data_IF_260220444085
#
_entry.id   IF_260220444085
#
_cell.length_a   1.000
_cell.length_b   1.000
_cell.length_c   1.000
_cell.angle_alpha   90.00
_cell.angle_beta   90.00
_cell.angle_gamma   90.00
#
_symmetry.space_group_name_H-M   'P 1'
#
loop_
_entity.id
_entity.type
_entity.pdbx_description
1 polymer ?
#
# COMPACT_ATOMS: atom_id res chain seq x y z
N UNK A 1 6.92 20.24 -37.94
CA UNK A 1 6.79 19.16 -39.09
C UNK A 1 7.08 19.64 -40.27
N UNK A 2 8.57 20.21 -40.87
CA UNK A 2 8.09 20.32 -42.31
C UNK A 2 7.81 19.45 -42.95
N UNK A 3 6.66 19.52 -43.65
CA UNK A 3 6.23 18.54 -44.31
C UNK A 3 6.64 17.54 -45.70
N UNK A 4 6.57 16.59 -45.85
CA UNK A 4 7.59 15.83 -46.62
C UNK A 4 7.13 16.26 -48.10
N UNK A 5 6.38 16.69 -48.76
CA UNK A 5 6.27 17.98 -49.57
C UNK A 5 7.11 18.99 -50.09
N UNK A 6 7.50 19.71 -48.58
CA UNK A 6 8.37 20.44 -48.89
C UNK A 6 9.83 20.41 -48.76
N UNK A 7 10.16 18.96 -47.97
CA UNK A 7 11.17 18.17 -48.00
C UNK A 7 11.70 18.23 -50.09
N UNK A 8 10.76 17.45 -50.19
CA UNK A 8 10.91 16.87 -51.96
C UNK A 8 11.19 18.10 -52.48
N UNK A 9 10.43 19.13 -52.84
CA UNK A 9 10.60 20.42 -53.48
C UNK A 9 12.18 21.23 -53.34
N UNK A 10 12.27 21.14 -51.99
CA UNK A 10 13.87 21.91 -51.85
C UNK A 10 14.88 20.64 -52.51
N UNK A 11 14.73 19.43 -52.02
CA UNK A 11 15.84 19.05 -52.76
C UNK A 11 15.89 18.68 -54.44
N UNK A 12 14.51 18.37 -55.12
CA UNK A 12 14.28 18.94 -56.36
C UNK A 12 14.73 20.35 -57.25
N UNK A 13 14.68 21.67 -55.95
CA UNK A 13 14.99 22.42 -56.29
C UNK A 13 16.87 22.76 -56.40
N UNK A 14 16.97 22.14 -55.30
CA UNK A 14 18.09 21.64 -55.39
C UNK A 14 19.40 20.89 -56.90
N UNK A 15 18.19 19.90 -56.53
CA UNK A 15 18.83 19.46 -58.27
C UNK A 15 18.80 19.69 -59.70
N UNK A 16 17.66 20.94 -59.77
CA UNK A 16 17.28 21.52 -61.13
C UNK A 16 18.77 22.58 -61.10
N UNK A 17 19.15 23.04 -59.80
CA UNK A 17 20.17 24.70 -59.52
C UNK A 17 21.39 23.72 -60.18
N UNK A 18 21.60 22.64 -59.02
CA UNK A 18 23.20 22.03 -60.16
C UNK A 18 23.08 21.75 -61.34
N UNK A 19 21.96 20.96 -61.59
CA UNK A 19 22.05 20.64 -63.46
C UNK A 19 22.22 21.58 -64.29
N UNK A 20 21.73 22.69 -63.88
CA UNK A 20 21.67 24.24 -64.30
C UNK A 20 22.77 24.75 -64.33
N UNK A 21 23.61 25.01 -63.28
CA UNK A 21 25.01 25.22 -63.64
C UNK A 21 25.51 24.90 -64.03
N UNK A 22 25.75 23.18 -64.26
CA UNK A 22 26.21 22.18 -65.21
C UNK A 22 26.21 22.64 -66.41
N UNK A 23 24.68 22.86 -66.68
CA UNK A 23 24.44 23.16 -68.34
C UNK A 23 25.27 24.43 -68.62
N UNK A 24 24.89 25.46 -67.63
CA UNK A 24 25.14 26.79 -68.09
C UNK A 24 27.11 26.93 -68.54
N UNK A 25 27.85 26.00 -67.32
CA UNK A 25 29.28 25.86 -67.26
C UNK A 25 29.54 24.92 -68.67
N UNK A 26 28.87 24.22 -69.40
CA UNK A 26 29.28 23.24 -70.36
C UNK A 26 29.01 24.21 -71.92
N UNK A 27 28.27 25.21 -71.71
CA UNK A 27 27.72 26.01 -73.00
C UNK A 27 29.18 27.20 -73.13
N UNK A 28 28.96 27.69 -71.86
CA UNK A 28 29.83 28.96 -71.59
C UNK A 28 31.44 28.66 -71.73
N UNK A 29 31.26 27.65 -71.75
CA UNK A 29 33.10 27.07 -71.86
C UNK A 29 33.90 25.99 -72.21
N UNK A 30 33.24 25.81 -73.75
CA UNK A 30 33.36 24.57 -74.94
C UNK A 30 35.05 24.72 -75.85
N UNK A 31 35.29 25.82 -75.29
CA UNK A 31 36.50 26.15 -75.77
C UNK A 31 38.22 26.47 -75.30
N UNK A 32 38.60 25.35 -75.34
CA UNK A 32 39.77 25.02 -74.69
C UNK A 32 40.73 25.97 -74.09
N UNK A 33 41.34 26.29 -72.84
CA UNK A 33 42.70 26.65 -72.83
C UNK A 33 42.70 26.04 -71.22
N UNK A 34 44.17 26.72 -71.19
CA UNK A 34 45.15 26.06 -70.08
C UNK A 34 44.96 26.61 -68.62
N UNK A 35 43.84 27.22 -68.13
CA UNK A 35 43.33 27.55 -67.21
C UNK A 35 42.63 26.16 -66.73
N UNK A 36 42.54 25.03 -66.61
CA UNK A 36 41.51 23.84 -66.49
C UNK A 36 41.90 23.06 -64.99
N UNK A 37 43.03 22.93 -64.43
CA UNK A 37 43.46 22.53 -63.55
C UNK A 37 43.16 23.39 -62.43
N UNK A 38 43.03 24.39 -62.13
CA UNK A 38 42.62 25.21 -61.05
C UNK A 38 40.90 25.24 -60.64
N UNK A 39 40.39 25.52 -62.35
CA UNK A 39 38.73 25.20 -62.16
C UNK A 39 38.14 23.79 -61.60
N UNK A 40 39.38 22.51 -62.30
CA UNK A 40 38.33 21.35 -61.58
C UNK A 40 39.08 21.43 -59.90
N UNK A 41 39.96 22.12 -59.65
CA UNK A 41 40.16 22.42 -57.90
C UNK A 41 38.98 22.78 -57.13
N UNK A 42 38.65 23.99 -58.05
CA UNK A 42 37.29 24.41 -56.99
C UNK A 42 35.79 24.19 -57.46
N UNK A 43 35.28 23.29 -58.38
CA UNK A 43 34.43 22.32 -58.79
C UNK A 43 34.61 21.30 -57.46
N UNK A 44 35.71 20.67 -57.70
CA UNK A 44 36.28 19.27 -56.55
C UNK A 44 35.85 19.80 -54.93
N UNK A 45 36.09 21.02 -54.63
CA UNK A 45 36.09 21.50 -53.22
C UNK A 45 34.59 21.91 -52.90
N UNK A 46 33.85 22.45 -53.77
CA UNK A 46 32.45 22.92 -54.04
C UNK A 46 31.51 21.62 -53.82
N UNK A 47 32.04 20.79 -54.47
CA UNK A 47 31.60 19.45 -54.51
C UNK A 47 31.45 18.98 -53.06
N UNK A 48 32.24 18.36 -52.38
CA UNK A 48 32.94 18.46 -51.52
C UNK A 48 32.36 19.04 -50.21
N UNK A 49 32.09 20.52 -50.28
CA UNK A 49 31.41 20.39 -48.90
C UNK A 49 30.27 20.41 -49.46
N UNK A 50 28.96 20.65 -50.20
CA UNK A 50 27.89 20.72 -50.60
C UNK A 50 28.11 19.02 -50.03
N UNK A 51 28.70 17.96 -50.29
CA UNK A 51 28.80 16.36 -49.31
C UNK A 51 28.32 16.81 -47.99
N UNK A 52 29.43 17.05 -47.79
CA UNK A 52 29.81 17.30 -46.60
C UNK A 52 28.99 18.11 -45.61
N UNK A 53 28.20 19.04 -45.84
CA UNK A 53 27.49 20.08 -45.37
C UNK A 53 26.01 19.17 -45.51
N UNK A 54 25.57 18.09 -46.69
CA UNK A 54 24.13 17.38 -46.94
C UNK A 54 24.12 15.53 -45.95
N UNK A 55 25.69 15.75 -45.81
CA UNK A 55 25.65 14.24 -45.03
C UNK A 55 25.80 14.92 -43.27
N UNK A 56 26.76 16.07 -43.12
CA UNK A 56 25.95 16.78 -41.56
C UNK A 56 24.60 16.85 -40.82
N UNK A 57 24.01 17.07 -42.09
CA UNK A 57 22.62 17.06 -42.13
C UNK A 57 21.94 16.37 -41.83
N UNK A 58 22.25 15.69 -42.45
CA UNK A 58 21.40 14.03 -42.62
C UNK A 58 21.69 13.22 -41.31
N UNK A 59 23.32 13.23 -40.72
CA UNK A 59 23.28 12.91 -39.41
C UNK A 59 22.74 13.66 -38.39
N UNK A 60 22.70 14.89 -38.17
CA UNK A 60 22.15 15.50 -37.59
C UNK A 60 20.44 15.44 -37.39
N UNK A 61 19.85 14.99 -38.73
CA UNK A 61 18.33 14.36 -38.59
C UNK A 61 18.16 13.34 -37.96
N UNK A 62 19.10 12.30 -38.41
CA UNK A 62 18.88 11.19 -37.85
C UNK A 62 19.02 10.60 -36.24
N UNK A 63 19.74 11.98 -36.11
CA UNK A 63 20.20 12.04 -34.51
C UNK A 63 19.04 12.67 -33.27
N UNK A 64 18.57 13.14 -34.55
CA UNK A 64 17.21 14.33 -33.79
C UNK A 64 15.92 13.02 -33.03
N UNK A 65 15.97 12.24 -34.65
CA UNK A 65 14.74 11.10 -34.55
C UNK A 65 14.88 10.63 -33.74
N UNK A 66 16.34 10.19 -33.78
CA UNK A 66 16.53 8.58 -33.07
C UNK A 66 16.69 9.15 -31.32
N UNK A 67 16.57 10.11 -31.03
CA UNK A 67 16.46 11.25 -29.73
C UNK A 67 15.13 10.99 -29.49
N UNK A 68 13.96 11.55 -30.57
CA UNK A 68 12.59 11.82 -30.15
C UNK A 68 12.19 9.91 -29.95
N UNK A 69 11.95 9.15 -30.95
CA UNK A 69 12.15 7.94 -30.75
C UNK A 69 12.40 7.08 -29.36
N UNK A 70 13.50 7.53 -28.68
CA UNK A 70 13.71 7.34 -27.24
C UNK A 70 13.01 7.80 -26.43
N UNK A 71 12.70 9.03 -26.42
CA UNK A 71 11.68 9.57 -25.40
C UNK A 71 10.02 8.82 -25.48
N UNK A 72 9.30 8.88 -26.42
CA UNK A 72 8.22 8.13 -27.09
C UNK A 72 8.36 6.72 -26.64
N UNK A 73 9.59 5.97 -26.61
CA UNK A 73 9.51 4.55 -26.62
C UNK A 73 9.88 4.44 -24.75
N UNK A 74 10.26 5.38 -24.27
CA UNK A 74 10.14 5.79 -22.89
C UNK A 74 9.06 6.31 -22.43
N UNK A 75 8.06 7.36 -23.15
CA UNK A 75 6.72 7.49 -22.36
C UNK A 75 6.12 6.24 -22.55
N UNK A 76 6.01 5.44 -23.73
CA UNK A 76 5.10 4.20 -23.87
C UNK A 76 5.26 3.27 -23.33
N UNK A 77 6.73 3.22 -22.40
CA UNK A 77 7.00 2.15 -21.79
C UNK A 77 6.00 2.38 -20.49
N UNK A 78 6.22 3.29 -19.99
CA UNK A 78 5.40 3.98 -18.87
C UNK A 78 4.11 3.51 -18.79
N UNK A 79 3.59 4.36 -19.78
CA UNK A 79 2.04 4.56 -19.95
C UNK A 79 1.82 3.11 -19.88
N UNK A 80 2.36 1.98 -20.72
CA UNK A 80 1.82 0.95 -21.22
C UNK A 80 1.94 -0.03 -19.63
N UNK A 81 3.25 0.49 -18.77
CA UNK A 81 3.14 -0.21 -17.15
C UNK A 81 1.83 0.18 -16.53
N UNK A 82 1.55 1.36 -16.16
CA UNK A 82 0.59 2.22 -15.77
C UNK A 82 -0.71 1.44 -15.82
N UNK A 83 -0.95 1.25 -16.71
CA UNK A 83 -1.96 0.88 -17.74
C UNK A 83 -2.37 -1.05 -17.08
N UNK A 84 -0.81 -1.78 -17.08
CA UNK A 84 -0.86 -2.79 -16.67
C UNK A 84 -1.63 -2.60 -15.31
N UNK A 85 -0.68 -2.02 -14.28
CA UNK A 85 -1.02 -2.03 -13.13
C UNK A 85 -2.29 -1.51 -12.81
N UNK A 86 -3.00 -0.60 -13.49
CA UNK A 86 -4.46 -0.43 -13.29
C UNK A 86 -5.12 -1.99 -13.66
N UNK A 87 -5.30 -2.45 -14.76
CA UNK A 87 -5.75 -3.51 -15.19
C UNK A 87 -5.46 -4.41 -13.59
N UNK A 88 -4.32 -5.03 -13.17
CA UNK A 88 -4.09 -5.79 -12.38
C UNK A 88 -4.97 -5.48 -10.94
N UNK A 89 -4.57 -4.33 -10.78
CA UNK A 89 -5.30 -4.20 -9.52
C UNK A 89 -6.57 -4.15 -9.72
N UNK A 90 -7.45 -3.69 -11.04
CA UNK A 90 -9.16 -3.77 -11.38
C UNK A 90 -9.43 -5.37 -11.29
N UNK A 91 -8.59 -6.44 -11.47
CA UNK A 91 -8.67 -7.83 -11.91
C UNK A 91 -8.41 -8.23 -10.05
N UNK A 92 -7.85 -7.46 -9.15
CA UNK A 92 -7.65 -7.92 -7.91
C UNK A 92 -8.34 -7.71 -7.14
N UNK A 93 -9.49 -6.52 -7.46
CA UNK A 93 -10.88 -5.62 -6.42
C UNK A 93 -11.88 -6.70 -6.96
N UNK A 94 -11.75 -7.01 -8.33
CA UNK A 94 -13.06 -7.52 -8.45
C UNK A 94 -13.04 -9.16 -7.91
N UNK A 95 -11.84 -9.68 -7.71
CA UNK A 95 -10.94 -11.35 -7.09
C UNK A 95 -11.68 -10.66 -5.69
N UNK A 96 -11.67 -9.61 -4.73
CA UNK A 96 -11.51 -9.64 -3.74
C UNK A 96 -13.00 -8.84 -3.21
N UNK A 97 -14.19 -8.52 -4.54
CA UNK A 97 -15.43 -8.33 -4.13
C UNK A 97 -16.28 -9.76 -4.41
N UNK A 98 -15.43 -10.82 -4.60
CA UNK A 98 -15.75 -12.01 -4.86
C UNK A 98 -17.00 -12.56 -3.67
N UNK A 99 -17.94 -13.52 -4.24
CA UNK A 99 -18.94 -14.14 -3.21
C UNK A 99 -17.86 -15.60 -2.00
N UNK A 100 -17.06 -15.85 -3.36
CA UNK A 100 -16.11 -17.33 -2.88
C UNK A 100 -14.98 -16.73 -2.37
N UNK A 101 -15.12 -16.91 -0.74
CA UNK A 101 -13.57 -16.68 -0.33
C UNK A 101 -12.09 -16.87 -1.00
N UNK A 102 -12.30 -17.89 -1.52
CA UNK A 102 -10.53 -18.64 -2.44
C UNK A 102 -10.46 -17.61 -3.78
N UNK A 103 -11.58 -17.10 -4.45
CA UNK A 103 -11.19 -15.81 -5.17
C UNK A 103 -11.02 -14.62 -4.38
N UNK A 104 -11.12 -13.87 -3.11
CA UNK A 104 -11.12 -13.20 -2.06
C UNK A 104 -9.65 -13.26 -2.11
N UNK A 105 -9.39 -14.58 -1.57
CA UNK A 105 -7.79 -14.73 -0.57
C UNK A 105 -6.83 -14.26 -2.25
N UNK A 106 -7.16 -15.05 -3.05
CA UNK A 106 -6.26 -14.89 -4.34
C UNK A 106 -6.59 -13.15 -4.25
N UNK A 107 -7.42 -12.47 -4.63
CA UNK A 107 -7.71 -11.30 -4.98
C UNK A 107 -6.02 -10.34 -3.64
N UNK A 108 -6.54 -10.84 -3.01
CA UNK A 108 -5.76 -10.28 -1.51
C UNK A 108 -3.94 -10.31 -1.95
N UNK A 109 -3.71 -11.53 -1.93
CA UNK A 109 -1.97 -11.90 -2.28
C UNK A 109 -1.84 -11.35 -3.39
N UNK A 110 -2.83 -11.06 -4.98
CA UNK A 110 -2.64 -10.42 -5.90
C UNK A 110 -2.18 -8.67 -5.86
N UNK A 111 -3.36 -8.24 -4.71
CA UNK A 111 -2.89 -6.67 -4.58
C UNK A 111 -1.74 -6.69 -4.27
N UNK A 112 -1.19 -7.74 -2.98
CA UNK A 112 0.17 -7.43 -1.74
C UNK A 112 1.29 -7.58 -2.89
N UNK A 113 1.16 -8.68 -4.12
CA UNK A 113 2.39 -8.33 -4.82
C UNK A 113 2.29 -7.33 -5.66
N UNK A 114 1.55 -7.13 -6.11
CA UNK A 114 0.89 -5.34 -6.99
C UNK A 114 1.88 -4.38 -6.05
N UNK A 115 1.16 -4.17 -4.84
CA UNK A 115 1.68 -3.20 -3.69
C UNK A 115 3.28 -3.56 -3.82
N UNK A 116 4.02 -4.41 -3.34
CA UNK A 116 4.98 -4.91 -3.43
C UNK A 116 5.93 -4.35 -4.33
N UNK A 117 5.83 -4.63 -5.53
CA UNK A 117 6.35 -4.01 -6.92
C UNK A 117 6.13 -2.53 -7.41
N UNK A 118 5.05 -2.14 -7.00
CA UNK A 118 4.91 -0.93 -7.01
C UNK A 118 4.37 0.33 -5.97
N UNK A 119 5.80 1.28 -5.61
CA UNK A 119 5.56 1.92 -4.09
C UNK A 119 4.83 2.68 -4.27
N UNK A 120 4.79 3.26 -5.43
CA UNK A 120 3.25 4.22 -5.53
C UNK A 120 1.87 3.96 -5.18
N UNK A 121 1.73 2.86 -4.99
CA UNK A 121 0.04 2.40 -5.45
C UNK A 121 0.01 1.96 -3.97
N UNK A 122 0.94 1.45 -2.89
CA UNK A 122 0.99 0.89 -1.82
C UNK A 122 -0.27 1.53 -0.91
N UNK A 123 -0.23 2.58 -0.74
CA UNK A 123 -1.03 3.62 0.01
C UNK A 123 -3.20 3.36 -0.67
N UNK A 124 -3.19 3.41 -2.11
CA UNK A 124 -4.02 3.02 -2.56
C UNK A 124 -4.65 1.11 -2.28
N UNK A 125 -3.86 0.68 -1.97
CA UNK A 125 -3.87 -0.69 -2.06
C UNK A 125 -4.69 -1.24 -0.47
N UNK A 126 -3.85 -0.60 0.26
CA UNK A 126 -3.98 -0.59 1.66
C UNK A 126 -5.06 0.25 1.92
N UNK A 127 -5.47 1.49 1.19
CA UNK A 127 -7.30 1.68 1.53
C UNK A 127 -7.82 0.56 0.89
N UNK A 128 -7.95 0.26 0.08
CA UNK A 128 -8.91 -1.20 -0.27
C UNK A 128 -8.91 -2.25 0.63
N UNK A 129 -7.73 -3.01 0.68
CA UNK A 129 -8.36 -3.74 2.23
C UNK A 129 -8.76 -3.20 3.15
N UNK A 130 -8.40 -2.09 3.79
CA UNK A 130 -9.07 -1.49 4.60
C UNK A 130 -10.55 -1.20 4.55
N UNK A 131 -10.53 -0.45 3.44
CA UNK A 131 -12.36 -0.70 2.73
C UNK A 131 -12.92 -2.32 3.05
N UNK A 132 -12.38 -2.91 2.66
CA UNK A 132 -12.85 -4.34 2.91
C UNK A 132 -12.94 -4.92 4.46
N UNK A 133 -12.31 -4.61 5.08
CA UNK A 133 -12.58 -4.53 6.70
C UNK A 133 -13.49 -3.84 7.00
N UNK A 134 -13.72 -2.75 6.88
CA UNK A 134 -14.80 -1.78 7.25
C UNK A 134 -16.00 -2.59 6.84
N UNK A 135 -16.17 -3.60 5.67
CA UNK A 135 -17.24 -3.91 5.61
C UNK A 135 -18.42 -4.45 6.63
N UNK A 136 -19.54 -4.86 6.90
CA UNK A 136 -20.76 -5.08 8.25
C UNK A 136 -20.17 -6.42 8.18
N UNK A 137 -19.47 -7.31 9.45
CA UNK A 137 -19.07 -8.27 10.30
C UNK A 137 -19.94 -8.41 11.49
N UNK A 138 -20.48 -9.71 11.77
CA UNK A 138 -20.82 -10.80 12.63
C UNK A 138 -19.69 -11.82 13.24
N UNK A 139 -19.00 -11.63 14.05
CA UNK A 139 -18.02 -12.83 14.42
C UNK A 139 -18.60 -14.25 14.43
N UNK A 140 -18.50 -15.49 14.28
CA UNK A 140 -18.87 -16.20 14.79
C UNK A 140 -18.52 -15.97 16.32
N UNK A 141 -19.27 -17.39 17.27
CA UNK A 141 -19.34 -17.33 18.90
C UNK A 141 -18.18 -17.62 18.98
N UNK A 142 -17.30 -17.21 20.07
CA UNK A 142 -15.79 -18.17 20.86
C UNK A 142 -16.25 -19.37 21.30
N UNK A 143 -15.96 -20.05 20.84
CA UNK A 143 -16.68 -21.75 21.53
C UNK A 143 -16.44 -21.45 22.66
N UNK A 144 -17.16 -21.60 23.85
CA UNK A 144 -16.75 -21.52 25.61
C UNK A 144 -15.87 -23.00 25.54
N UNK A 145 -15.14 -22.55 26.56
CA UNK A 145 -14.22 -23.56 27.35
C UNK A 145 -15.72 -24.89 27.74
N UNK A 146 -16.24 -24.72 27.84
CA UNK A 146 -17.58 -25.27 28.96
C UNK A 146 -17.78 -26.17 27.30
N UNK A 147 -17.95 -25.32 26.00
CA UNK A 147 -18.47 -26.27 25.03
C UNK A 147 -17.96 -27.23 24.54
N UNK A 148 -16.24 -26.98 24.40
CA UNK A 148 -15.32 -28.01 24.21
C UNK A 148 -14.74 -29.23 24.80
N UNK A 149 -15.80 -29.32 26.28
CA UNK A 149 -15.70 -30.43 27.74
C UNK A 149 -16.49 -30.84 27.11
N UNK A 150 -17.90 -30.85 26.20
CA UNK A 150 -19.18 -31.67 26.54
C UNK A 150 -19.24 -32.64 25.22
N UNK A 151 -17.95 -32.42 24.64
CA UNK A 151 -17.82 -33.70 23.37
C UNK A 151 -17.59 -35.21 24.74
N UNK A 152 -18.77 -35.31 24.84
CA UNK A 152 -19.06 -36.68 25.81
C UNK A 152 -18.29 -37.61 25.52
N UNK A 153 -16.49 -38.29 26.16
CA UNK A 153 -17.48 -39.27 27.01
C UNK A 153 -17.39 -41.04 27.04
N UNK A 154 -18.34 -41.43 25.85
CA UNK A 154 -18.91 -42.63 25.29
C UNK A 154 -18.22 -43.55 24.16
N UNK A 155 -16.93 -43.87 23.74
CA UNK A 155 -16.63 -44.82 23.55
C UNK A 155 -15.07 -45.35 23.55
N UNK A 156 -14.42 -46.73 23.56
CA UNK A 156 -13.65 -46.93 24.13
C UNK A 156 -12.01 -46.23 23.41
N UNK A 157 -11.38 -46.48 23.85
CA UNK A 157 -9.71 -46.60 23.52
C UNK A 157 -9.62 -47.45 21.83
N UNK A 158 -9.63 -46.70 21.26
CA UNK A 158 -8.67 -46.55 19.86
C UNK A 158 -7.57 -45.53 19.35
N UNK A 159 -6.62 -45.47 19.57
CA UNK A 159 -5.46 -44.36 19.21
C UNK A 159 -5.27 -44.51 17.81
N UNK A 160 -6.17 -43.36 16.88
CA UNK A 160 -6.11 -42.99 16.19
C UNK A 160 -5.20 -41.53 15.96
N UNK A 161 -4.10 -41.06 15.29
CA UNK A 161 -4.08 -39.96 15.04
C UNK A 161 -4.88 -39.12 14.68
N UNK A 162 -5.39 -38.06 15.60
CA UNK A 162 -6.18 -37.17 14.96
C UNK A 162 -6.19 -36.32 13.60
N UNK A 163 -6.30 -36.89 12.33
CA UNK A 163 -6.69 -36.42 11.71
C UNK A 163 -7.83 -35.59 11.65
N UNK A 164 -7.37 -33.94 11.98
CA UNK A 164 -8.74 -33.05 11.81
C UNK A 164 -8.92 -33.25 10.59
N UNK A 165 -10.05 -33.13 10.33
CA UNK A 165 -10.77 -33.41 9.07
C UNK A 165 -10.22 -32.08 8.37
N UNK A 166 -9.42 -32.34 7.64
CA UNK A 166 -8.99 -30.86 6.06
C UNK A 166 -10.18 -30.71 5.82
N UNK A 167 -11.18 -30.42 6.26
CA UNK A 167 -11.91 -29.36 5.95
C UNK A 167 -11.64 -28.23 5.04
N UNK A 168 -11.55 -28.38 3.82
CA UNK A 168 -10.64 -27.08 3.08
C UNK A 168 -11.71 -25.84 2.91
N UNK A 169 -10.79 -25.02 3.49
CA UNK A 169 -11.45 -23.76 4.18
C UNK A 169 -12.82 -23.40 2.92
N UNK A 170 -12.68 -23.86 1.79
CA UNK A 170 -13.61 -23.81 1.01
C UNK A 170 -15.43 -24.11 1.27
N UNK A 171 -15.14 -25.04 2.00
CA UNK A 171 -16.32 -25.78 2.55
C UNK A 171 -16.65 -25.78 4.23
N UNK A 172 -16.42 -24.81 4.74
CA UNK A 172 -16.83 -24.17 5.83
C UNK A 172 -17.99 -23.27 5.80
N UNK A 173 -18.98 -22.85 7.34
CA UNK A 173 -19.61 -21.94 6.71
C UNK A 173 -19.33 -20.73 6.72
N UNK A 174 -20.16 -19.72 5.52
CA UNK A 174 -20.11 -18.50 5.28
C UNK A 174 -19.16 -17.92 6.37
N UNK A 175 -19.64 -17.35 7.45
CA UNK A 175 -18.95 -16.83 8.67
C UNK A 175 -17.49 -17.26 8.81
N UNK A 176 -17.22 -18.20 8.63
CA UNK A 176 -16.20 -18.84 8.73
C UNK A 176 -14.71 -18.53 7.73
N UNK A 177 -15.31 -18.56 6.92
CA UNK A 177 -15.22 -18.45 5.34
C UNK A 177 -14.58 -17.04 5.50
N UNK A 178 -15.44 -16.21 5.55
CA UNK A 178 -15.37 -14.49 5.96
C UNK A 178 -14.03 -13.91 7.40
N UNK A 179 -14.52 -15.02 8.10
CA UNK A 179 -13.49 -14.93 8.81
C UNK A 179 -12.07 -15.43 8.84
N UNK A 180 -11.94 -15.94 7.97
CA UNK A 180 -10.34 -16.09 7.30
C UNK A 180 -9.75 -15.13 5.97
N UNK A 181 -10.86 -14.88 5.34
CA UNK A 181 -10.19 -14.11 4.52
C UNK A 181 -10.14 -12.23 5.47
N UNK A 182 -10.81 -12.04 5.91
CA UNK A 182 -10.47 -10.88 6.65
C UNK A 182 -9.17 -11.10 7.76
N UNK A 183 -8.89 -11.94 8.71
CA UNK A 183 -7.94 -12.56 9.19
C UNK A 183 -6.64 -12.69 8.40
N UNK A 184 -6.90 -13.58 7.18
CA UNK A 184 -6.03 -12.90 6.17
C UNK A 184 -5.25 -11.07 5.86
N UNK A 185 -6.62 -10.67 5.66
CA UNK A 185 -6.39 -9.17 5.12
C UNK A 185 -5.61 -8.37 6.17
N UNK A 186 -5.89 -8.40 7.27
CA UNK A 186 -5.00 -8.03 8.76
C UNK A 186 -3.64 -8.66 8.69
N UNK A 187 -3.76 -9.74 8.19
CA UNK A 187 -2.43 -10.03 8.56
C UNK A 187 -1.12 -9.55 7.90
N UNK A 188 -1.74 -9.64 6.18
CA UNK A 188 -0.98 -9.05 5.02
C UNK A 188 -0.68 -7.51 5.39
N UNK A 189 -1.94 -6.41 5.63
CA UNK A 189 -2.05 -5.28 6.24
C UNK A 189 -0.68 -4.92 7.33
N UNK A 190 -0.52 -5.73 8.22
CA UNK A 190 0.24 -5.78 9.52
C UNK A 190 1.73 -6.28 9.26
N UNK A 191 1.92 -7.24 8.59
CA UNK A 191 3.11 -7.68 7.63
C UNK A 191 3.79 -6.46 7.13
N UNK A 192 3.54 -5.72 6.30
CA UNK A 192 3.81 -4.56 5.46
C UNK A 192 4.39 -3.34 6.64
N UNK A 193 3.47 -3.27 7.88
CA UNK A 193 3.86 -2.11 8.67
C UNK A 193 5.08 -2.72 9.55
N UNK A 194 5.75 -3.37 9.61
CA UNK A 194 7.10 -4.33 10.33
C UNK A 194 8.28 -3.69 9.74
N UNK A 195 9.12 -2.89 10.23
CA UNK A 195 10.40 -2.10 9.72
C UNK A 195 11.45 -3.50 9.61
N UNK A 196 10.89 -4.70 10.71
CA UNK A 196 12.32 -5.44 11.07
C UNK A 196 12.67 -5.16 12.15
N UNK A 197 13.98 -5.43 12.60
CA UNK A 197 14.39 -5.44 13.31
C UNK A 197 15.96 -4.20 13.49
N UNK A 198 16.41 -4.07 12.50
CA UNK A 198 17.43 -2.87 12.21
C UNK A 198 16.84 -1.86 11.40
N UNK A 199 16.71 -0.66 12.32
CA UNK A 199 16.60 0.95 11.57
C UNK A 199 17.04 1.10 10.63
N UNK A 200 18.42 0.39 10.21
CA UNK A 200 19.37 1.05 9.20
C UNK A 200 18.92 -0.11 8.08
N UNK A 201 18.72 -1.10 8.18
CA UNK A 201 18.38 -1.78 6.42
C UNK A 201 16.74 -2.45 7.09
N UNK A 202 15.86 -1.50 7.19
CA UNK A 202 14.46 -1.95 7.04
C UNK A 202 14.06 -3.19 5.87
N UNK A 203 13.29 -4.17 6.25
CA UNK A 203 12.76 -5.24 6.13
C UNK A 203 12.07 -4.97 4.19
N UNK A 204 12.57 -5.28 3.38
CA UNK A 204 11.71 -5.16 2.07
C UNK A 204 10.63 -5.07 1.81
N UNK A 205 10.02 -5.97 2.96
CA UNK A 205 8.05 -6.01 2.73
C UNK A 205 7.55 -4.55 3.55
N UNK A 206 8.61 -3.80 4.32
CA UNK A 206 7.80 -3.02 4.93
C UNK A 206 7.64 -1.80 3.87
N UNK A 207 6.30 -1.50 3.70
CA UNK A 207 5.56 0.26 3.71
C UNK A 207 5.69 1.31 4.53
N UNK A 208 7.11 2.01 4.35
CA UNK A 208 7.09 3.32 5.07
C UNK A 208 5.80 3.91 5.21
N UNK A 209 5.27 5.01 5.68
CA UNK A 209 4.44 5.79 6.04
C UNK A 209 3.14 5.81 5.44
N UNK A 210 2.70 4.54 6.01
CA UNK A 210 1.27 4.15 5.43
C UNK A 210 0.53 4.64 6.42
N UNK A 211 -1.01 5.32 6.01
CA UNK A 211 -2.10 5.42 6.91
C UNK A 211 -3.17 4.03 6.74
N UNK A 212 -3.57 4.19 8.07
CA UNK A 212 -4.93 3.22 8.36
C UNK A 212 -6.32 3.69 8.65
N UNK A 213 -7.38 3.35 7.55
CA UNK A 213 -8.34 3.60 8.13
C UNK A 213 -9.53 2.58 8.20
N UNK A 214 -9.43 2.22 9.40
CA UNK A 214 -10.47 0.96 10.56
C UNK A 214 -11.65 1.25 10.79
N UNK A 215 -12.11 2.89 10.94
CA UNK A 215 -13.08 3.51 11.20
C UNK A 215 -14.62 2.16 11.13
N UNK A 216 -14.90 2.11 12.10
CA UNK A 216 -15.85 1.12 12.68
C UNK A 216 -15.53 -0.45 12.12
N UNK A 217 -14.96 -1.01 11.35
CA UNK A 217 -14.42 -1.94 11.20
C UNK A 217 -14.53 -3.49 12.80
N UNK A 218 -14.81 -3.90 12.34
CA UNK A 218 -15.16 -5.32 13.39
C UNK A 218 -13.65 -6.26 12.75
N UNK A 219 -12.89 -6.34 13.79
CA UNK A 219 -11.48 -6.99 14.11
C UNK A 219 -11.31 -8.08 14.97
N UNK A 220 -11.04 -8.84 14.31
CA UNK A 220 -10.57 -10.22 15.13
C UNK A 220 -9.56 -10.88 15.42
N UNK A 221 -8.90 -11.11 16.25
CA UNK A 221 -7.58 -11.12 17.02
C UNK A 221 -6.18 -10.47 16.17
N UNK A 222 -5.93 -9.18 15.99
CA UNK A 222 -5.49 -8.23 15.37
C UNK A 222 -4.25 -8.65 15.97
N UNK A 223 -3.14 -8.35 15.75
CA UNK A 223 -1.84 -8.67 15.89
C UNK A 223 -0.75 -7.81 15.41
N UNK A 224 -1.22 -6.08 16.04
CA UNK A 224 -0.14 -5.24 15.42
C UNK A 224 1.22 -5.08 16.12
N UNK A 225 1.98 -5.98 16.32
CA UNK A 225 3.44 -5.86 17.47
C UNK A 225 4.50 -5.79 16.25
N UNK A 226 4.92 -4.62 17.09
CA UNK A 226 6.39 -3.97 16.78
C UNK A 226 6.17 -3.11 15.02
N UNK A 227 5.00 -2.80 15.31
CA UNK A 227 4.68 -1.89 13.57
C UNK A 227 4.63 -0.90 13.52
N UNK A 228 5.09 -0.08 12.76
CA UNK A 228 5.38 1.78 12.25
C UNK A 228 4.43 1.86 11.05
N UNK A 229 3.34 3.05 11.68
CA UNK A 229 2.23 3.51 11.14
C UNK A 229 2.51 4.82 11.11
N UNK A 230 2.01 5.67 9.97
CA UNK A 230 2.24 7.36 9.68
C UNK A 230 0.58 7.54 11.22
N UNK A 231 -0.13 7.12 10.59
CA UNK A 231 -1.38 7.75 11.41
C UNK A 231 -2.36 6.30 11.03
N UNK A 232 -3.46 6.15 12.40
CA UNK A 232 -4.28 5.10 12.46
C UNK A 232 -5.80 5.38 12.84
N UNK A 233 -6.69 5.44 12.30
CA UNK A 233 -8.30 5.70 12.54
C UNK A 233 -8.46 4.37 12.88
N UNK A 234 -9.02 4.14 13.87
CA UNK A 234 -9.69 2.61 14.87
C UNK A 234 -11.20 3.52 15.13
N UNK A 235 -11.66 4.37 14.83
CA UNK A 235 -12.31 4.91 15.19
C UNK A 235 -13.92 4.62 15.41
N UNK A 236 -14.97 3.88 16.85
CA UNK A 236 -15.56 3.01 16.47
C UNK A 236 -15.74 1.72 16.38
N UNK A 237 -14.08 1.27 15.72
CA UNK A 237 -14.23 -0.10 15.70
C UNK A 237 -13.98 -1.02 16.77
N UNK A 238 -14.73 -1.94 16.79
CA UNK A 238 -14.47 -3.20 17.80
C UNK A 238 -13.71 -4.53 17.44
N UNK A 239 -13.25 -4.38 18.24
CA UNK A 239 -11.83 -5.70 18.94
C UNK A 239 -12.24 -6.86 19.39
N UNK A 240 -12.17 -8.25 18.57
CA UNK A 240 -12.99 -9.31 19.31
C UNK A 240 -11.73 -10.30 19.64
N UNK A 241 -11.70 -10.95 20.88
CA UNK A 241 -10.61 -12.05 20.93
C UNK A 241 -9.31 -10.75 21.47
N UNK A 242 -8.26 -11.64 22.17
CA UNK A 242 -7.04 -10.75 21.93
C UNK A 242 -6.19 -10.02 20.87
N UNK A 243 -6.19 -9.29 21.70
CA UNK A 243 -5.67 -7.66 20.89
C UNK A 243 -4.52 -6.82 21.06
N UNK A 244 -3.72 -6.79 20.00
CA UNK A 244 -2.46 -6.77 20.65
C UNK A 244 -1.32 -5.19 19.91
N UNK A 245 -1.30 -4.57 20.36
CA UNK A 245 0.06 -3.20 19.85
C UNK A 245 1.22 -3.78 20.18
N UNK A 246 1.60 -4.32 21.14
CA UNK A 246 2.78 -4.53 21.25
C UNK A 246 3.71 -3.71 21.01
N UNK A 247 4.58 -2.66 21.31
CA UNK A 247 5.94 -2.26 20.60
C UNK A 247 5.37 -1.53 19.35
N UNK A 248 3.68 -1.27 18.76
CA UNK A 248 4.09 -0.22 17.66
C UNK A 248 4.27 1.09 17.82
N UNK A 249 4.68 1.94 17.14
CA UNK A 249 4.33 3.29 17.07
C UNK A 249 3.78 3.61 15.88
N UNK A 250 2.97 4.76 16.87
CA UNK A 250 1.84 5.32 15.92
C UNK A 250 2.83 7.33 15.60
N UNK A 251 3.47 8.00 14.08
CA UNK A 251 4.23 8.56 14.57
C UNK A 251 3.52 9.74 14.30
N UNK A 252 1.86 9.93 13.79
CA UNK A 252 0.61 11.00 13.47
C UNK A 252 -0.34 10.33 14.21
N UNK A 253 -1.51 10.29 13.97
CA UNK A 253 -2.51 10.32 14.34
C UNK A 253 -3.20 8.80 15.30
N UNK A 254 -3.41 8.39 16.27
CA UNK A 254 -3.74 7.19 16.47
C UNK A 254 -4.69 7.50 17.38
N UNK A 255 -6.18 7.11 16.52
CA UNK A 255 -7.67 7.50 16.79
C UNK A 255 -8.15 6.38 17.33
N UNK A 256 -8.54 6.45 18.55
CA UNK A 256 -9.03 5.17 19.48
C UNK A 256 -10.63 5.53 19.52
N UNK A 257 -11.19 6.43 19.56
CA UNK A 257 -12.47 7.00 20.00
C UNK A 257 -13.38 5.97 19.63
N UNK A 258 -14.43 6.02 20.52
CA UNK A 258 -15.68 4.98 20.61
C UNK A 258 -15.05 3.61 20.35
N UNK A 259 -13.72 2.89 20.28
CA UNK A 259 -13.47 1.83 20.11
C UNK A 259 -13.80 0.64 20.72
N UNK A 260 -14.17 -0.47 21.13
CA UNK A 260 -14.60 -1.61 22.04
C UNK A 260 -13.91 -2.54 21.65
N UNK A 261 -13.10 -2.87 22.75
CA UNK A 261 -12.01 -4.28 23.12
C UNK A 261 -13.00 -5.19 24.06
N UNK A 262 -13.55 -5.86 23.24
CA UNK A 262 -14.38 -7.53 24.01
C UNK A 262 -13.31 -8.07 24.74
N UNK A 263 -12.30 -8.61 24.21
CA UNK A 263 -11.26 -9.68 24.45
C UNK A 263 -10.35 -8.79 25.02
N UNK A 264 -9.16 -9.41 25.62
CA UNK A 264 -7.67 -8.61 25.77
C UNK A 264 -7.16 -7.41 24.99
N UNK A 265 -6.84 -6.45 25.67
CA UNK A 265 -5.90 -5.45 24.78
C UNK A 265 -4.86 -5.07 25.65
N UNK A 266 -3.76 -5.45 24.67
CA UNK A 266 -2.56 -5.30 25.36
C UNK A 266 -1.64 -4.35 24.71
N UNK A 267 -1.04 -3.31 25.29
CA UNK A 267 -0.97 -1.44 24.81
C UNK A 267 0.41 -1.77 25.47
N UNK A 268 1.37 -2.87 25.97
CA UNK A 268 2.41 -2.35 26.24
C UNK A 268 3.51 -1.74 25.10
N UNK A 269 4.62 -1.03 25.75
CA UNK A 269 5.65 -0.09 24.86
C UNK A 269 5.37 -0.21 23.63
N UNK A 270 3.64 0.63 23.64
CA UNK A 270 3.28 1.24 22.22
C UNK A 270 3.76 2.72 22.68
N UNK A 271 4.37 3.62 21.72
CA UNK A 271 4.61 5.04 21.43
C UNK A 271 3.59 5.86 20.33
N UNK A 272 2.96 6.62 21.10
CA UNK A 272 2.02 7.48 20.46
C UNK A 272 2.72 8.74 20.33
N UNK A 273 3.39 9.54 19.34
CA UNK A 273 4.07 10.68 19.30
C UNK A 273 2.97 11.85 20.04
N UNK A 274 3.79 12.82 20.75
CA UNK A 274 2.84 13.50 22.14
C UNK A 274 1.57 14.51 20.77
N UNK A 275 0.69 14.17 21.57
CA UNK A 275 -0.57 14.86 21.62
C UNK A 275 -1.86 13.73 20.24
N UNK A 276 -1.18 12.68 19.68
CA UNK A 276 -1.86 12.32 18.36
C UNK A 276 -2.72 11.03 19.00
N UNK A 277 -2.91 10.58 20.13
CA UNK A 277 -3.48 9.33 20.64
C UNK A 277 -5.04 9.94 21.15
N UNK A 278 -6.45 9.57 20.77
CA UNK A 278 -7.04 9.56 21.35
C UNK A 278 -8.02 8.72 22.15
N UNK A 279 -8.58 8.49 23.28
CA UNK A 279 -9.52 7.24 23.82
C UNK A 279 -10.75 7.38 24.30
N UNK A 280 -10.80 8.98 23.57
CA UNK A 280 -12.00 9.08 24.16
C UNK A 280 -13.35 8.54 24.42
N UNK A 281 -14.30 8.12 24.80
CA UNK A 281 -15.54 7.37 24.35
C UNK A 281 -15.02 5.38 24.44
N UNK A 282 -13.96 5.25 24.64
CA UNK A 282 -13.22 3.87 24.31
C UNK A 282 -13.91 2.35 25.22
N UNK A 283 -13.86 1.61 25.29
CA UNK A 283 -14.89 0.71 25.91
C UNK A 283 -13.87 -0.41 26.67
N UNK A 284 -13.52 -0.76 27.11
CA UNK A 284 -12.53 -2.14 28.10
C UNK A 284 -13.51 -2.61 28.54
N UNK A 285 -13.76 -4.03 27.41
CA UNK A 285 -14.82 -5.35 28.32
C UNK A 285 -13.75 -6.07 29.32
N UNK A 286 -13.10 -6.59 28.31
CA UNK A 286 -11.91 -7.83 28.50
C UNK A 286 -10.49 -7.30 29.35
N UNK A 287 -9.86 -7.73 29.78
CA UNK A 287 -8.38 -7.91 30.32
C UNK A 287 -7.38 -6.57 29.90
N UNK A 288 -7.06 -5.67 30.23
CA UNK A 288 -6.34 -4.90 29.51
C UNK A 288 -4.50 -4.68 30.14
N UNK A 289 -4.04 -4.20 29.35
CA UNK A 289 -2.43 -3.95 29.50
C UNK A 289 -1.65 -3.12 29.22
N UNK A 290 -1.55 -1.57 29.42
CA UNK A 290 -0.62 -0.33 28.89
C UNK A 290 0.63 -0.49 29.35
N UNK A 291 1.10 -1.08 30.45
CA UNK A 291 2.62 -1.73 31.10
C UNK A 291 2.74 -0.51 32.00
N UNK A 292 4.00 0.39 31.98
CA UNK A 292 4.51 1.20 32.71
C UNK A 292 5.02 1.88 31.67
N UNK A 293 5.21 1.63 30.78
CA UNK A 293 6.22 2.57 29.47
C UNK A 293 4.74 3.58 28.43
N UNK A 294 3.78 3.24 28.20
CA UNK A 294 3.11 3.99 27.49
C UNK A 294 2.53 4.52 28.28
N UNK A 295 2.55 5.73 27.92
CA UNK A 295 1.42 6.99 28.14
C UNK A 295 0.48 7.30 26.98
N UNK A 296 -0.64 7.63 28.20
CA UNK A 296 -2.11 7.50 26.91
C UNK A 296 -2.71 8.39 27.14
N UNK A 297 -3.71 9.23 26.47
CA UNK A 297 -4.94 10.04 27.42
C UNK A 297 -6.35 9.02 26.84
N UNK A 298 -6.73 8.59 28.31
CA UNK A 298 -7.36 7.78 28.41
C UNK A 298 -9.12 8.57 29.19
N UNK A 299 -9.05 9.84 29.02
CA UNK A 299 -10.19 10.42 29.75
C UNK A 299 -11.30 10.22 28.85
N UNK A 300 -12.16 9.71 29.85
CA UNK A 300 -13.60 9.83 28.79
C UNK A 300 -13.76 8.40 28.69
N UNK A 301 -12.54 7.18 28.55
CA UNK A 301 -12.74 5.96 27.99
C UNK A 301 -13.27 4.95 29.73
N UNK A 302 -14.02 4.10 29.20
CA UNK A 302 -15.03 3.41 30.46
C UNK A 302 -13.99 1.92 30.14
N UNK A 303 -14.27 1.04 31.30
CA UNK A 303 -13.97 -0.19 31.75
C UNK A 303 -14.98 -0.65 32.85
N UNK A 304 -14.82 -1.89 32.47
CA UNK A 304 -15.89 -2.90 32.57
C UNK A 304 -15.30 -3.63 34.24
N UNK A 305 -16.40 -3.48 35.31
CA UNK A 305 -15.16 -3.80 36.23
C UNK A 305 -15.85 -4.99 37.23
N UNK A 306 -17.22 -5.74 36.42
CA UNK A 306 -17.30 -6.88 36.65
C UNK A 306 -16.36 -8.23 36.61
N UNK A 307 -16.35 -9.72 37.13
CA UNK A 307 -15.41 -10.20 36.75
C UNK A 307 -13.60 -10.35 36.79
N UNK A 308 -13.29 -11.55 37.79
CA UNK A 308 -11.51 -11.09 37.90
C UNK A 308 -10.98 -10.71 36.71
N UNK A 309 -10.79 -9.75 36.16
CA UNK A 309 -9.84 -9.94 34.78
C UNK A 309 -8.85 -8.56 35.16
N UNK A 310 -7.49 -9.30 34.61
CA UNK A 310 -6.37 -8.15 35.01
C UNK A 310 -6.63 -6.80 33.99
N UNK A 311 -6.34 -5.62 35.12
CA UNK A 311 -6.14 -4.31 34.22
C UNK A 311 -4.91 -3.10 35.22
N UNK A 312 -4.27 -3.30 33.79
CA UNK A 312 -3.41 -2.47 34.15
C UNK A 312 -2.83 -0.92 33.34
N UNK A 313 -3.54 -0.24 34.01
CA UNK A 313 -4.03 1.08 33.46
C UNK A 313 -2.08 1.95 34.07
N UNK A 314 -2.03 2.85 32.61
CA UNK A 314 -0.47 4.26 33.05
C UNK A 314 -0.54 4.41 34.48
N UNK A 315 0.66 5.35 35.27
CA UNK A 315 0.29 5.20 36.20
C UNK A 315 -0.41 6.80 37.05
N UNK A 316 -0.94 7.18 35.98
CA UNK A 316 -1.76 8.81 36.19
C UNK A 316 -3.07 8.40 36.20
N UNK A 317 -3.57 7.06 35.50
CA UNK A 317 -4.90 6.89 35.57
C UNK A 317 -5.56 5.88 36.53
N UNK A 318 -6.58 6.15 36.95
CA UNK A 318 -7.65 5.46 37.82
C UNK A 318 -8.98 4.94 37.47
N UNK A 319 -9.53 3.88 37.73
CA UNK A 319 -10.97 3.42 37.18
C UNK A 319 -11.75 4.47 38.52
N UNK A 320 -12.46 5.06 38.32
CA UNK A 320 -13.76 5.59 38.98
C UNK A 320 -15.22 4.92 38.84
N UNK A 321 -15.88 4.05 39.61
CA UNK A 321 -17.26 3.94 39.58
C UNK A 321 -18.06 4.79 38.66
N UNK A 322 -18.80 4.22 37.83
CA UNK A 322 -20.03 5.54 37.38
C UNK A 322 -21.28 5.12 37.75
N UNK A 323 -22.07 6.24 38.82
CA UNK A 323 -23.03 6.10 39.38
C UNK A 323 -24.41 5.74 38.36
N UNK A 324 -24.95 4.66 38.68
CA UNK A 324 -26.66 4.42 37.98
C UNK A 324 -26.07 3.38 37.36
N UNK A 325 -24.78 3.03 36.67
CA UNK A 325 -24.05 1.67 35.84
C UNK A 325 -22.93 0.85 37.00
N UNK A 326 -24.07 -0.10 37.35
CA UNK A 326 -22.89 -1.46 38.64
C UNK A 326 -22.33 -1.76 37.34
N UNK A 327 -20.96 -2.35 37.75
CA UNK A 327 -19.91 -2.69 36.91
C UNK A 327 -19.15 -1.92 35.92
N UNK A 328 -18.99 -1.27 35.50
CA UNK A 328 -18.52 -0.02 34.77
C UNK A 328 -17.95 1.13 35.74
N UNK A 329 -16.92 1.31 35.57
CA UNK A 329 -15.72 2.47 35.62
C UNK A 329 -15.63 3.02 34.49
N UNK A 330 -15.69 4.78 34.98
CA UNK A 330 -14.50 5.63 34.12
C UNK A 330 -13.54 5.73 34.21
N UNK A 331 -12.45 6.08 33.21
CA UNK A 331 -11.10 6.42 33.40
C UNK A 331 -10.82 8.11 33.57
N UNK A 332 -10.57 8.08 34.82
CA UNK A 332 -10.39 9.81 35.13
C UNK A 332 -8.52 9.95 35.42
N UNK A 333 -8.19 10.84 35.19
CA UNK A 333 -6.88 11.46 35.67
C UNK A 333 -6.62 11.23 37.33
N UNK A 334 -5.63 10.88 37.89
CA UNK A 334 -5.26 10.16 39.70
C UNK A 334 -5.66 11.65 40.17
N UNK A 335 -5.12 12.06 39.98
CA UNK A 335 -5.04 13.90 40.71
C UNK A 335 -6.79 14.02 40.91
N UNK A 336 -7.94 14.61 39.58
CA UNK A 336 -9.18 14.68 39.74
C UNK A 336 -9.69 13.23 40.35
N UNK A 337 -9.06 12.08 40.72
CA UNK A 337 -9.70 10.79 41.65
C UNK A 337 -9.39 11.13 42.85
N UNK A 338 -8.87 11.80 43.42
CA UNK A 338 -8.80 12.22 44.98
C UNK A 338 -9.00 13.21 45.75
N UNK A 339 -9.66 14.56 44.90
CA UNK A 339 -10.44 15.68 44.93
C UNK A 339 -11.47 15.57 45.83
N UNK A 340 -12.18 14.25 45.49
CA UNK A 340 -13.68 14.13 45.69
C UNK A 340 -14.09 12.43 46.57
N UNK A 341 -12.95 12.79 47.50
CA UNK A 341 -13.64 12.22 48.79
C UNK A 341 -13.47 12.41 50.27
#
# INVERSE_FOLDING_TARGET
MLSTTTIAVWAVGLIIVAGLSVAVLWTQFSNGDQRDSVRLDTIRTAASIVVGTGGAAALLLTARRQRSTELDLKQNEHDATERRVTELYGKAADQLGSDKAPLRLAGLYALERLAQGNPAHRQTIVNLICAYLRMPFVPPPTPSPADLSSTDGRTGRRRLSAVRPRVRPADGPAELQELEVRQTAQRLLVEHLRPGKDDRQPDPSYWEGMDLNLTGATLVKLVMTHARVRSATFHGATFHGPTTFRGTVFMRNADFRATRFVGLADFRRVTFDEESATFKGAVFEGEVDFGTHTAAPLAGATTRTTGETRRKWPAEWAARDISGRPGWARLVARDQAAESR
#
